data_IF_025486118226
#
_entry.id   IF_025486118226
#
_cell.length_a   1.000
_cell.length_b   1.000
_cell.length_c   1.000
_cell.angle_alpha   90.00
_cell.angle_beta   90.00
_cell.angle_gamma   90.00
#
_symmetry.space_group_name_H-M   'P 1'
#
loop_
_entity.id
_entity.type
_entity.pdbx_description
1 polymer ?
#
# COMPACT_ATOMS: atom_id res chain seq x y z
N UNK A 1 3.32 12.42 12.27
CA UNK A 1 4.86 12.07 12.52
C UNK A 1 5.31 11.74 13.99
N UNK A 2 5.36 11.20 14.46
CA UNK A 2 6.83 11.04 15.80
C UNK A 2 7.47 11.74 15.28
N UNK A 3 8.02 13.19 15.48
CA UNK A 3 9.14 13.99 15.73
C UNK A 3 10.83 13.35 15.29
N UNK A 4 11.95 14.06 14.62
CA UNK A 4 13.10 13.04 14.33
C UNK A 4 13.30 12.92 15.82
N UNK A 5 14.23 11.75 16.10
CA UNK A 5 14.25 11.84 17.74
C UNK A 5 15.77 12.49 17.40
N UNK A 6 16.27 13.42 18.26
CA UNK A 6 17.42 13.75 18.66
C UNK A 6 18.51 13.71 19.73
N UNK A 7 19.29 13.35 19.88
CA UNK A 7 20.23 13.37 20.82
C UNK A 7 19.83 14.15 22.19
N UNK A 8 19.48 14.10 23.46
CA UNK A 8 19.37 14.83 24.91
C UNK A 8 20.07 16.29 24.42
N UNK A 9 21.30 16.21 24.63
CA UNK A 9 22.11 17.25 24.58
C UNK A 9 23.14 17.46 23.08
N UNK A 10 23.48 18.91 23.06
CA UNK A 10 24.21 19.17 22.17
C UNK A 10 25.68 19.11 22.27
N UNK A 11 26.53 18.04 21.93
CA UNK A 11 28.30 17.73 22.09
C UNK A 11 29.30 18.92 21.75
N UNK A 12 30.04 19.69 22.47
CA UNK A 12 30.36 20.91 22.24
C UNK A 12 32.05 20.35 22.39
N UNK A 13 32.80 20.94 21.29
CA UNK A 13 34.44 20.37 20.96
C UNK A 13 35.59 21.61 20.62
N UNK A 14 36.14 22.16 21.27
CA UNK A 14 37.07 22.91 20.61
C UNK A 14 37.96 22.70 19.86
N UNK A 15 37.62 23.64 18.50
CA UNK A 15 38.39 23.45 17.23
C UNK A 15 40.02 24.19 17.60
N UNK A 16 41.20 22.81 16.95
CA UNK A 16 42.18 24.04 17.68
C UNK A 16 42.72 24.97 17.01
N UNK A 17 41.76 25.24 15.35
CA UNK A 17 42.37 25.81 14.50
C UNK A 17 42.03 26.76 14.25
N UNK A 18 40.66 27.11 14.46
CA UNK A 18 39.47 28.19 13.34
C UNK A 18 39.85 29.17 14.72
N UNK A 19 40.00 30.70 14.20
CA UNK A 19 40.09 31.94 14.72
C UNK A 19 38.93 32.43 14.93
N UNK A 20 37.37 32.32 14.13
CA UNK A 20 36.13 32.85 14.54
C UNK A 20 35.17 31.97 15.49
N UNK A 21 35.23 30.95 14.73
CA UNK A 21 34.42 29.80 15.18
C UNK A 21 34.90 28.44 16.06
N UNK A 22 35.99 29.21 17.36
CA UNK A 22 36.55 28.22 18.13
C UNK A 22 36.10 26.99 18.43
N UNK A 23 34.93 26.98 18.47
CA UNK A 23 34.00 25.87 18.94
C UNK A 23 32.50 25.17 17.86
N UNK A 24 33.23 23.53 18.22
CA UNK A 24 31.95 22.49 16.81
C UNK A 24 30.96 22.04 18.03
N UNK A 25 29.57 22.40 17.60
CA UNK A 25 28.70 21.88 18.07
C UNK A 25 28.23 20.63 17.34
N UNK A 26 28.19 19.45 17.55
CA UNK A 26 27.72 18.01 17.55
C UNK A 26 26.41 18.06 17.94
N UNK A 27 25.49 17.45 17.18
CA UNK A 27 23.77 17.06 17.33
C UNK A 27 23.66 15.60 16.78
N UNK A 28 23.50 14.78 17.57
CA UNK A 28 23.03 13.43 17.19
C UNK A 28 21.30 13.29 16.89
N UNK A 29 21.50 13.04 15.60
CA UNK A 29 20.25 12.44 15.44
C UNK A 29 19.74 11.07 14.83
N UNK A 30 18.37 10.41 14.57
CA UNK A 30 18.29 9.20 14.38
C UNK A 30 17.53 9.65 12.96
N UNK A 31 18.69 8.50 11.68
CA UNK A 31 18.38 9.14 10.64
C UNK A 31 17.12 7.98 9.98
N UNK A 32 16.39 8.44 9.75
CA UNK A 32 14.99 7.39 9.48
C UNK A 32 14.93 6.40 8.11
N UNK A 33 15.89 6.99 7.05
CA UNK A 33 16.07 6.23 6.01
C UNK A 33 16.93 5.02 6.40
N UNK A 34 18.38 5.67 6.65
CA UNK A 34 19.47 4.93 6.90
C UNK A 34 19.10 3.63 8.13
N UNK A 35 18.16 4.37 9.10
CA UNK A 35 18.31 3.48 10.16
C UNK A 35 19.26 3.34 10.90
N UNK A 36 20.03 4.52 11.51
CA UNK A 36 21.49 4.51 11.63
C UNK A 36 21.65 6.07 12.89
N UNK A 37 21.95 6.02 14.25
CA UNK A 37 22.31 7.43 14.31
C UNK A 37 23.32 7.94 13.76
N UNK A 38 22.89 9.24 12.95
CA UNK A 38 24.15 10.45 12.46
C UNK A 38 24.55 11.42 13.45
N UNK A 39 25.46 12.28 13.28
CA UNK A 39 25.68 13.95 13.70
C UNK A 39 25.76 14.47 12.82
N UNK A 40 25.07 15.66 12.97
CA UNK A 40 25.24 17.28 12.47
C UNK A 40 26.26 17.71 12.95
N UNK A 41 26.54 19.12 12.32
CA UNK A 41 28.06 19.61 13.00
C UNK A 41 27.53 20.92 12.70
N UNK A 42 27.92 21.97 13.19
CA UNK A 42 27.46 23.64 13.83
C UNK A 42 28.94 24.30 13.98
N UNK A 43 29.53 25.28 13.44
CA UNK A 43 30.47 25.66 14.09
C UNK A 43 30.15 26.95 15.08
N UNK A 44 30.96 27.38 16.36
CA UNK A 44 30.84 28.29 17.24
C UNK A 44 31.00 28.97 17.76
N UNK A 45 30.38 30.46 17.90
CA UNK A 45 31.75 31.60 18.49
C UNK A 45 31.66 31.49 19.72
N UNK A 46 30.76 30.78 20.88
CA UNK A 46 30.84 30.54 22.54
C UNK A 46 30.73 29.36 22.78
N UNK A 47 30.69 29.11 24.28
CA UNK A 47 30.27 27.84 24.97
C UNK A 47 29.29 28.08 25.88
N UNK A 48 28.18 29.48 25.50
CA UNK A 48 27.70 29.48 26.52
C UNK A 48 26.15 28.82 26.37
N UNK A 49 25.09 29.21 27.27
CA UNK A 49 24.30 28.26 27.19
C UNK A 49 23.02 28.57 26.09
N UNK A 50 23.22 30.09 25.71
CA UNK A 50 22.20 31.14 24.77
C UNK A 50 22.92 30.05 23.61
N UNK A 51 24.08 30.27 23.50
CA UNK A 51 24.97 30.01 21.69
C UNK A 51 24.73 28.27 21.42
N UNK A 52 24.25 27.87 22.39
CA UNK A 52 24.28 26.26 22.74
C UNK A 52 22.89 26.08 21.95
N UNK A 53 21.71 26.75 23.08
CA UNK A 53 20.48 26.71 22.48
C UNK A 53 20.27 26.67 20.71
N UNK A 54 20.98 28.00 20.40
CA UNK A 54 20.74 28.84 18.82
C UNK A 54 21.48 27.42 17.89
N UNK A 55 22.50 27.48 18.58
CA UNK A 55 23.12 26.32 17.65
C UNK A 55 22.52 24.92 17.75
N UNK A 56 21.66 24.70 18.46
CA UNK A 56 20.85 23.34 18.41
C UNK A 56 19.75 23.72 17.55
N UNK A 57 18.97 24.82 17.76
CA UNK A 57 17.88 25.25 16.85
C UNK A 57 18.32 25.23 15.45
N UNK A 58 19.30 25.74 15.33
CA UNK A 58 19.54 25.77 13.91
C UNK A 58 19.76 24.46 13.02
N UNK A 59 20.70 23.66 14.09
CA UNK A 59 21.18 22.13 13.54
C UNK A 59 19.47 21.26 13.16
N UNK A 60 18.60 21.51 14.14
CA UNK A 60 17.49 20.79 14.18
C UNK A 60 16.64 21.50 12.92
N UNK A 61 16.64 22.55 12.65
CA UNK A 61 16.15 23.09 11.43
C UNK A 61 16.57 22.51 10.15
N UNK A 62 17.92 22.61 10.03
CA UNK A 62 19.03 22.16 8.86
C UNK A 62 18.27 20.71 8.46
N UNK A 63 17.92 19.61 10.13
CA UNK A 63 18.28 18.38 9.57
C UNK A 63 17.25 18.11 9.26
N UNK A 64 16.17 18.71 9.62
CA UNK A 64 14.57 19.07 9.57
C UNK A 64 13.96 19.24 7.72
N UNK A 65 14.72 20.41 7.60
CA UNK A 65 14.85 20.54 6.52
C UNK A 65 15.90 20.21 5.16
N UNK A 66 16.64 19.06 5.43
CA UNK A 66 17.49 17.96 4.35
C UNK A 66 15.84 16.92 4.66
N UNK A 67 15.56 16.51 5.69
CA UNK A 67 14.76 15.62 5.12
C UNK A 67 13.65 16.35 4.28
N UNK A 68 13.13 17.06 4.25
CA UNK A 68 12.28 17.97 3.57
C UNK A 68 12.65 17.95 2.12
N UNK A 69 13.59 18.13 1.51
CA UNK A 69 14.45 18.19 0.40
C UNK A 69 15.03 16.72 -0.07
N UNK A 70 15.18 15.98 0.73
CA UNK A 70 14.93 14.67 0.36
C UNK A 70 13.71 13.71 -0.48
N UNK A 71 12.63 14.19 0.37
CA UNK A 71 11.24 14.01 0.18
C UNK A 71 11.28 14.74 -1.34
N UNK A 72 12.10 16.28 -1.68
CA UNK A 72 11.53 16.27 -3.28
C UNK A 72 12.53 15.80 -4.30
N UNK A 73 13.45 15.17 -4.11
CA UNK A 73 13.95 14.76 -4.85
C UNK A 73 13.49 13.27 -5.22
N UNK A 74 12.87 12.46 -4.67
CA UNK A 74 12.10 11.82 -5.13
C UNK A 74 10.72 11.67 -5.60
N UNK A 75 10.60 12.84 -6.50
CA UNK A 75 9.16 13.35 -6.88
C UNK A 75 8.75 12.88 -8.00
N UNK A 76 8.69 11.18 -7.90
CA UNK A 76 7.78 10.40 -8.38
C UNK A 76 6.18 11.30 -8.10
N UNK A 77 5.04 10.86 -9.29
CA UNK A 77 3.85 11.12 -9.06
C UNK A 77 3.44 10.18 -8.81
N UNK A 78 2.09 9.79 -8.22
CA UNK A 78 1.30 8.53 -8.22
C UNK A 78 1.33 7.99 -9.43
N UNK A 79 0.75 8.24 -10.64
CA UNK A 79 0.64 7.75 -11.54
C UNK A 79 2.09 7.02 -12.20
N UNK A 80 3.41 7.72 -11.95
CA UNK A 80 4.55 7.19 -12.58
C UNK A 80 4.89 5.53 -11.61
N UNK A 81 4.85 6.04 -10.30
CA UNK A 81 4.65 4.75 -9.25
C UNK A 81 3.88 3.79 -9.87
N UNK A 82 2.82 4.23 -10.30
CA UNK A 82 1.87 2.88 -10.66
C UNK A 82 2.07 2.71 -11.76
N UNK A 83 2.07 3.39 -12.63
CA UNK A 83 2.88 2.65 -14.27
C UNK A 83 4.27 1.64 -14.06
N UNK A 84 4.96 2.19 -13.12
CA UNK A 84 6.31 1.34 -13.06
C UNK A 84 6.21 -0.01 -12.16
N UNK A 85 4.95 0.11 -10.82
CA UNK A 85 4.46 -1.02 -10.44
C UNK A 85 3.51 -2.44 -10.94
N UNK A 86 3.16 -1.12 -11.98
CA UNK A 86 2.31 -2.62 -13.06
C UNK A 86 2.99 -2.81 -14.17
N UNK A 87 4.17 -2.19 -14.99
CA UNK A 87 5.13 -3.06 -15.46
C UNK A 87 5.82 -4.27 -14.66
N UNK A 88 6.07 -3.81 -13.59
CA UNK A 88 7.06 -4.93 -12.66
C UNK A 88 6.31 -6.51 -12.33
N UNK A 89 5.28 -5.95 -11.99
CA UNK A 89 3.69 -7.10 -11.76
C UNK A 89 3.63 -7.85 -13.26
N UNK A 90 3.23 -7.36 -14.34
CA UNK A 90 3.50 -7.36 -15.72
C UNK A 90 4.20 -8.86 -16.06
N UNK A 91 5.33 -8.62 -15.59
CA UNK A 91 6.62 -9.75 -15.57
C UNK A 91 6.41 -10.69 -14.68
N UNK A 92 6.23 -10.38 -13.30
CA UNK A 92 5.90 -11.04 -12.06
C UNK A 92 4.81 -12.29 -11.74
N UNK A 93 3.38 -12.11 -12.99
CA UNK A 93 2.19 -12.54 -12.19
C UNK A 93 1.68 -13.03 -13.67
N UNK A 94 0.37 -14.67 -13.28
CA UNK A 94 -0.59 -14.18 -14.48
C UNK A 94 -1.28 -13.24 -14.60
N UNK A 95 -1.89 -12.93 -15.92
CA UNK A 95 -2.31 -12.19 -16.64
C UNK A 95 -3.92 -12.30 -15.77
N UNK A 96 -4.28 -13.49 -14.78
CA UNK A 96 -5.40 -13.21 -14.33
C UNK A 96 -5.48 -12.21 -13.51
N UNK A 97 -4.52 -12.41 -12.26
CA UNK A 97 -4.08 -12.00 -11.64
C UNK A 97 -3.45 -10.78 -11.67
N UNK A 98 -3.08 -9.94 -12.72
CA UNK A 98 -2.43 -8.81 -13.66
C UNK A 98 -3.91 -8.28 -13.44
N UNK A 99 -4.97 -8.69 -14.00
CA UNK A 99 -6.53 -8.06 -14.36
C UNK A 99 -7.11 -7.51 -13.05
N UNK A 100 -6.72 -8.16 -11.46
CA UNK A 100 -7.17 -7.98 -10.38
C UNK A 100 -6.59 -6.64 -9.74
N UNK A 101 -4.91 -6.49 -10.36
CA UNK A 101 -4.32 -5.83 -10.15
C UNK A 101 -4.51 -4.56 -10.33
N UNK A 102 -4.70 -4.55 -11.43
CA UNK A 102 -5.47 -3.65 -12.51
C UNK A 102 -7.14 -2.62 -11.79
N UNK A 103 -7.65 -3.74 -11.88
CA UNK A 103 -9.03 -3.29 -10.73
C UNK A 103 -9.17 -2.49 -9.82
N UNK A 104 -8.06 -3.47 -8.87
CA UNK A 104 -8.02 -2.67 -7.03
C UNK A 104 -7.21 -0.97 -7.00
N UNK A 105 -6.39 -1.24 -8.36
CA UNK A 105 -5.47 0.14 -8.20
C UNK A 105 -6.08 0.94 -9.53
N UNK A 106 -7.23 0.78 -10.05
CA UNK A 106 -7.90 2.04 -10.62
C UNK A 106 -8.59 2.86 -10.10
N UNK A 107 -8.89 3.26 -8.64
CA UNK A 107 -9.21 3.79 -7.79
C UNK A 107 -7.97 5.12 -7.96
N UNK A 108 -7.06 4.62 -7.42
CA UNK A 108 -5.60 5.15 -7.00
C UNK A 108 -5.65 6.09 -8.52
N UNK A 109 -5.41 5.50 -9.40
CA UNK A 109 -5.42 5.80 -10.92
C UNK A 109 -6.46 7.15 -11.22
N UNK A 110 -7.55 6.81 -10.75
CA UNK A 110 -8.67 7.76 -11.08
C UNK A 110 -8.71 8.73 -10.52
N UNK A 111 -7.78 8.67 -9.23
CA UNK A 111 -8.42 10.12 -7.90
C UNK A 111 -7.20 11.19 -8.04
N UNK A 112 -6.04 11.08 -8.83
CA UNK A 112 -4.87 12.35 -9.35
C UNK A 112 -4.19 11.78 -9.47
N UNK A 113 -3.73 11.49 -10.87
CA UNK A 113 -2.37 10.82 -11.29
C UNK A 113 -1.12 11.79 -10.75
N UNK A 114 -1.42 13.05 -11.06
CA UNK A 114 -0.31 13.78 -11.22
C UNK A 114 -0.04 14.24 -9.35
N UNK A 115 -0.96 13.91 -8.32
CA UNK A 115 -0.76 13.99 -7.15
C UNK A 115 0.91 13.45 -6.62
N UNK A 116 1.16 14.18 -6.12
CA UNK A 116 3.15 13.46 -5.23
C UNK A 116 2.71 12.53 -4.66
N UNK A 117 3.30 11.53 -4.49
CA UNK A 117 3.61 10.03 -4.54
C UNK A 117 3.31 9.98 -2.45
N UNK A 118 4.49 11.38 -2.51
CA UNK A 118 4.01 11.53 -0.83
C UNK A 118 3.42 12.12 -0.13
N UNK A 119 2.14 12.47 -0.65
CA UNK A 119 0.98 13.45 -0.46
C UNK A 119 -0.01 12.70 -0.47
N UNK A 120 -0.02 11.10 -0.97
CA UNK A 120 -0.88 10.42 -0.42
C UNK A 120 -1.61 9.81 1.13
N UNK A 121 -2.05 9.86 1.42
CA UNK A 121 -2.81 9.85 3.31
C UNK A 121 -3.79 8.88 3.03
N UNK A 122 -3.92 8.40 4.40
CA UNK A 122 -4.93 7.08 4.97
C UNK A 122 -6.17 7.69 4.49
N UNK A 123 -6.54 9.49 3.86
CA UNK A 123 -8.16 9.46 3.83
C UNK A 123 -8.45 9.48 2.60
N UNK A 124 -7.06 9.60 1.90
CA UNK A 124 -7.39 9.40 -0.12
C UNK A 124 -7.51 7.49 0.32
N UNK A 125 -7.01 7.00 0.82
CA UNK A 125 -6.95 5.85 0.55
C UNK A 125 -8.81 4.69 1.01
N UNK A 126 -9.38 6.03 2.31
CA UNK A 126 -10.15 5.48 2.83
C UNK A 126 -11.49 5.69 1.97
N UNK A 127 -11.35 6.48 1.12
CA UNK A 127 -11.95 7.46 0.06
C UNK A 127 -12.29 6.57 -0.88
N UNK A 128 -11.69 5.70 -1.36
CA UNK A 128 -11.00 4.73 -2.79
C UNK A 128 -11.86 3.62 -1.83
N UNK A 129 -11.60 3.26 -0.81
CA UNK A 129 -12.27 1.97 -0.40
C UNK A 129 -13.72 1.68 0.35
N UNK A 130 -14.29 3.35 0.35
CA UNK A 130 -15.16 3.57 0.63
C UNK A 130 -16.26 3.16 -0.31
N UNK A 131 -15.66 3.59 -1.84
CA UNK A 131 -16.48 3.70 -3.08
C UNK A 131 -16.50 2.35 -3.43
N UNK A 132 -15.76 1.57 -3.04
CA UNK A 132 -15.86 0.29 -3.79
C UNK A 132 -17.00 -0.60 -3.49
N UNK A 133 -17.58 -1.51 -4.47
CA UNK A 133 -19.11 -1.84 -4.63
C UNK A 133 -18.85 -3.57 -4.26
N UNK A 134 -18.94 -4.05 -3.66
CA UNK A 134 -18.82 -5.66 -3.61
C UNK A 134 -18.99 -6.20 -2.18
N UNK A 135 -18.54 -7.63 -1.80
CA UNK A 135 -18.36 -8.08 -0.67
C UNK A 135 -17.00 -7.74 -0.16
N UNK A 136 -16.99 -8.17 1.62
CA UNK A 136 -15.83 -7.26 2.02
C UNK A 136 -14.38 -8.14 1.91
N UNK A 137 -15.00 -9.64 1.12
CA UNK A 137 -13.70 -10.42 0.45
C UNK A 137 -12.63 -9.93 -0.19
N UNK A 138 -13.93 -9.51 -1.48
CA UNK A 138 -13.28 -8.72 -2.63
C UNK A 138 -12.45 -7.35 -1.86
N UNK A 139 -13.34 -6.88 -1.13
CA UNK A 139 -12.90 -5.33 -0.52
C UNK A 139 -11.08 -5.33 -0.27
N UNK A 140 -11.20 -6.65 0.70
CA UNK A 140 -10.32 -7.16 1.29
C UNK A 140 -8.74 -7.54 0.40
N UNK A 141 -9.14 -8.73 -0.40
CA UNK A 141 -8.10 -8.66 -1.64
C UNK A 141 -7.99 -7.30 -2.21
N UNK A 142 -8.21 -6.21 -2.70
CA UNK A 142 -8.18 -5.21 -3.43
C UNK A 142 -7.08 -4.22 -2.25
N UNK A 143 -7.85 -4.43 -1.19
CA UNK A 143 -6.57 -3.46 0.00
C UNK A 143 -5.75 -3.89 0.23
N UNK A 144 -5.43 -5.51 0.04
CA UNK A 144 -4.16 -6.07 0.29
C UNK A 144 -2.88 -5.86 -1.20
N UNK A 145 -3.68 -5.64 -2.27
CA UNK A 145 -3.23 -5.34 -3.68
C UNK A 145 -2.62 -4.01 -3.33
N UNK A 146 -3.37 -2.89 -2.43
CA UNK A 146 -2.66 -1.68 -2.59
C UNK A 146 -1.56 -1.40 -1.67
N UNK A 147 -2.29 -2.18 -0.23
CA UNK A 147 -0.49 -2.35 0.46
C UNK A 147 0.62 -2.82 0.22
N UNK A 148 0.63 -3.81 -1.16
CA UNK A 148 1.25 -4.49 -1.31
C UNK A 148 2.06 -3.11 -2.44
N UNK A 149 1.32 -2.63 -2.94
CA UNK A 149 2.03 -1.43 -3.71
C UNK A 149 2.85 -0.32 -3.02
N UNK A 150 2.06 0.08 -2.09
CA UNK A 150 2.74 0.83 -0.96
C UNK A 150 3.72 0.42 -0.50
N UNK A 151 3.84 -0.77 -0.50
CA UNK A 151 5.10 -1.45 0.51
C UNK A 151 6.37 -1.62 -1.29
N UNK A 152 5.83 -1.99 -1.99
CA UNK A 152 7.34 -1.98 -3.19
C UNK A 152 7.33 0.06 -3.09
N UNK A 153 6.44 0.50 -2.96
CA UNK A 153 7.35 1.97 -2.93
C UNK A 153 8.21 2.76 -1.82
N UNK A 154 7.72 1.56 -0.56
CA UNK A 154 8.79 1.44 0.39
C UNK A 154 10.43 1.20 -0.01
N UNK A 155 9.99 -0.04 -0.55
CA UNK A 155 11.49 -0.67 -0.85
C UNK A 155 11.99 0.12 -1.85
N UNK A 156 11.28 0.64 -2.43
CA UNK A 156 12.40 1.31 -3.72
C UNK A 156 12.55 3.19 -2.99
N UNK A 157 12.46 3.28 -1.81
CA UNK A 157 12.71 4.56 -1.14
C UNK A 157 11.92 5.81 -1.50
N UNK A 158 11.26 5.41 -2.14
CA UNK A 158 9.41 6.79 -2.63
C UNK A 158 9.19 7.24 -1.28
N UNK A 159 8.52 6.68 -0.41
CA UNK A 159 7.70 6.21 1.05
C UNK A 159 8.35 5.93 2.07
N UNK A 160 8.36 6.39 3.60
CA UNK A 160 9.02 5.98 4.57
C UNK A 160 7.58 5.20 5.36
N UNK A 161 6.25 5.70 4.83
CA UNK A 161 5.28 4.83 5.81
C UNK A 161 4.04 4.48 4.81
N UNK A 162 3.67 3.08 4.91
CA UNK A 162 2.51 3.02 4.04
C UNK A 162 1.10 3.27 4.53
N UNK A 163 0.44 4.31 3.34
CA UNK A 163 -0.49 4.67 4.25
C UNK A 163 -1.96 3.78 3.95
N UNK A 164 -1.48 2.74 3.55
CA UNK A 164 -2.66 1.61 3.68
C UNK A 164 -2.89 1.26 4.92
N UNK A 165 -1.99 0.89 5.47
CA UNK A 165 -1.62 -0.68 6.29
C UNK A 165 -2.44 -0.53 7.59
N UNK A 166 -3.21 0.91 8.08
CA UNK A 166 -3.67 0.87 9.11
C UNK A 166 -5.55 0.59 8.85
N UNK A 167 -5.32 0.90 7.19
CA UNK A 167 -7.19 0.46 7.47
C UNK A 167 -7.47 -1.35 7.64
N UNK A 168 -8.48 -1.30 7.85
CA UNK A 168 -9.02 -1.81 8.05
C UNK A 168 -10.95 -2.27 7.36
N UNK A 169 -10.83 -3.51 6.87
CA UNK A 169 -12.11 -3.92 6.19
C UNK A 169 -12.83 -4.39 7.30
N UNK A 170 -13.74 -4.08 7.53
CA UNK A 170 -15.01 -4.90 8.58
C UNK A 170 -15.70 -5.35 7.63
N UNK A 171 -15.78 -7.12 8.11
CA UNK A 171 -16.46 -8.21 7.81
C UNK A 171 -17.59 -7.80 8.36
N UNK A 172 -18.93 -8.30 7.45
CA UNK A 172 -19.99 -8.00 8.15
C UNK A 172 -20.70 -9.95 8.77
N UNK A 173 -21.21 -9.63 9.52
CA UNK A 173 -21.18 -11.54 10.08
C UNK A 173 -22.03 -11.95 8.95
N UNK A 174 -22.02 -13.12 8.13
CA UNK A 174 -22.82 -13.67 7.30
C UNK A 174 -23.69 -14.11 8.37
N UNK A 175 -25.04 -14.33 8.03
CA UNK A 175 -26.37 -14.29 8.07
C UNK A 175 -26.59 -15.83 8.07
N UNK A 176 -27.31 -16.32 8.97
CA UNK A 176 -27.70 -17.27 8.68
C UNK A 176 -28.36 -18.47 7.10
N UNK A 177 -29.10 -17.56 6.70
CA UNK A 177 -29.34 -17.68 5.24
C UNK A 177 -27.99 -17.49 4.25
N UNK A 178 -26.87 -16.84 4.17
CA UNK A 178 -26.04 -16.61 3.41
C UNK A 178 -24.79 -18.14 3.71
N UNK A 179 -25.03 -18.49 4.86
CA UNK A 179 -24.55 -19.88 5.29
C UNK A 179 -24.86 -20.82 4.75
N UNK A 180 -25.96 -20.93 5.09
CA UNK A 180 -26.94 -22.56 4.63
C UNK A 180 -26.84 -22.46 2.86
N UNK A 181 -27.07 -21.04 2.05
CA UNK A 181 -27.03 -20.51 0.92
C UNK A 181 -25.61 -20.94 -0.17
N UNK A 182 -24.54 -20.83 1.24
CA UNK A 182 -23.23 -21.68 0.92
C UNK A 182 -23.00 -22.98 0.84
N UNK A 183 -23.42 -23.59 1.61
CA UNK A 183 -23.89 -24.88 1.87
C UNK A 183 -24.31 -25.60 0.62
N UNK A 184 -25.66 -25.33 0.63
CA UNK A 184 -26.09 -25.58 -1.04
C UNK A 184 -25.37 -25.52 -2.11
N UNK A 185 -24.61 -24.82 -2.49
CA UNK A 185 -23.30 -24.39 -3.32
C UNK A 185 -23.02 -26.18 -3.92
N UNK A 186 -22.52 -26.60 -2.94
CA UNK A 186 -21.84 -28.02 -2.89
C UNK A 186 -23.02 -29.31 -3.18
N UNK A 187 -22.62 -30.16 -4.04
CA UNK A 187 -23.33 -31.52 -4.07
C UNK A 187 -23.36 -32.23 -2.83
N UNK A 188 -24.28 -32.65 -1.82
CA UNK A 188 -24.37 -33.48 -1.51
C UNK A 188 -23.82 -34.95 -2.01
N UNK A 189 -23.55 -35.96 -1.29
CA UNK A 189 -23.61 -37.56 -2.26
C UNK A 189 -24.49 -37.91 -3.04
N UNK A 190 -25.58 -37.58 -1.90
CA UNK A 190 -27.31 -38.25 -3.11
C UNK A 190 -26.78 -37.29 -4.48
N UNK A 191 -27.08 -36.00 -4.45
CA UNK A 191 -26.82 -35.31 -5.63
C UNK A 191 -25.87 -35.41 -6.72
N UNK A 192 -24.84 -35.57 -6.11
CA UNK A 192 -23.61 -36.19 -6.59
C UNK A 192 -24.02 -37.69 -7.50
N UNK A 193 -24.44 -38.89 -6.81
CA UNK A 193 -24.76 -39.99 -7.65
C UNK A 193 -25.79 -40.07 -8.59
N UNK A 194 -26.95 -39.19 -8.45
CA UNK A 194 -27.87 -38.75 -9.58
C UNK A 194 -27.13 -38.07 -10.36
N UNK A 195 -26.24 -37.00 -10.22
CA UNK A 195 -26.11 -36.38 -11.41
C UNK A 195 -25.38 -37.52 -12.39
N UNK A 196 -23.90 -38.32 -11.89
CA UNK A 196 -23.46 -39.39 -12.34
C UNK A 196 -24.42 -40.15 -13.17
N UNK A 197 -25.38 -40.34 -12.46
CA UNK A 197 -26.51 -41.33 -12.88
C UNK A 197 -27.07 -41.24 -14.32
N UNK A 198 -27.32 -39.31 -14.45
CA UNK A 198 -28.11 -38.85 -15.49
C UNK A 198 -26.83 -38.75 -16.29
N UNK A 199 -25.60 -38.70 -15.94
CA UNK A 199 -24.35 -38.26 -17.19
C UNK A 199 -24.40 -39.85 -17.67
N UNK A 200 -24.35 -40.91 -17.12
CA UNK A 200 -24.39 -42.33 -17.86
C UNK A 200 -25.52 -42.41 -18.79
N UNK A 201 -27.01 -42.29 -19.00
CA UNK A 201 -28.20 -42.35 -19.16
C UNK A 201 -28.07 -41.64 -20.89
N UNK A 202 -27.11 -40.18 -20.43
CA UNK A 202 -26.87 -39.09 -21.70
C UNK A 202 -25.71 -39.49 -22.56
N UNK A 203 -24.64 -40.37 -21.89
CA UNK A 203 -24.02 -40.68 -23.28
C UNK A 203 -24.41 -42.35 -23.84
N UNK A 204 -25.44 -42.87 -23.13
CA UNK A 204 -25.81 -43.91 -23.89
C UNK A 204 -26.91 -43.52 -25.29
N UNK A 205 -26.29 -44.02 -26.74
CA UNK A 205 -26.26 -43.55 -28.01
C UNK A 205 -27.83 -43.42 -28.49
N UNK A 206 -28.63 -44.87 -27.14
CA UNK A 206 -29.92 -44.93 -27.67
C UNK A 206 -31.26 -43.27 -27.24
N UNK A 207 -30.53 -42.49 -26.69
CA UNK A 207 -31.17 -41.94 -25.98
C UNK A 207 -30.94 -40.28 -26.29
N UNK A 208 -30.04 -40.02 -27.68
CA UNK A 208 -30.03 -38.96 -28.26
C UNK A 208 -31.44 -38.58 -29.51
N UNK A 209 -32.00 -39.78 -29.71
CA UNK A 209 -33.13 -39.63 -30.37
C UNK A 209 -34.53 -39.14 -29.97
N UNK A 210 -34.20 -39.04 -28.96
CA UNK A 210 -35.51 -38.28 -28.03
C UNK A 210 -35.82 -36.97 -27.50
N UNK A 211 -35.11 -35.66 -27.61
CA UNK A 211 -34.93 -34.20 -27.84
C UNK A 211 -35.03 -33.59 -28.65
N UNK A 212 -34.67 -34.18 -30.28
CA UNK A 212 -34.72 -33.95 -31.37
C UNK A 212 -36.27 -33.57 -31.93
N UNK A 213 -37.61 -34.37 -31.01
CA UNK A 213 -39.00 -34.02 -31.98
C UNK A 213 -40.01 -33.23 -31.06
N UNK A 214 -39.52 -32.59 -30.15
CA UNK A 214 -40.32 -31.51 -29.31
C UNK A 214 -40.61 -30.32 -30.01
N UNK A 215 -40.34 -29.96 -30.75
CA UNK A 215 -40.38 -28.52 -31.46
C UNK A 215 -41.61 -28.58 -31.61
N UNK A 216 -42.62 -28.59 -31.05
CA UNK A 216 -44.29 -28.27 -31.12
C UNK A 216 -44.25 -26.79 -31.59
N UNK A 217 -44.43 -26.58 -33.08
CA UNK A 217 -45.15 -25.44 -33.41
C UNK A 217 -45.94 -24.73 -32.76
N UNK A 218 -46.06 -23.40 -31.73
CA UNK A 218 -47.18 -21.91 -31.83
C UNK A 218 -47.05 -21.47 -33.68
N UNK A 219 -48.42 -21.71 -33.44
CA UNK A 219 -48.98 -21.20 -35.01
C UNK A 219 -50.45 -20.74 -34.38
N UNK A 220 -50.50 -19.13 -34.79
CA UNK A 220 -51.72 -18.58 -34.85
C UNK A 220 -51.85 -17.50 -33.46
#
# INVERSE_FOLDING_TARGET
MKGIKFSDELKVTKHRTAKSHPYQGRLGYFDPIDYVWKSAVIGMKSKNREAKNMARSELEKKILEKFKQVKVENNGTLGEALDEYLEYRKKAVSKATLVQDLIALKGLRSFKQNLPLLNVNEEHIKRIVGAWKGNSTTQLAYLNIMKNFFRKCIEKGYLIDNPAEKIKIINKKATSYEIHKKEDKYFTISEQKRLFAAMEKYDNPNCKMKLATSGKKFSH
#
